data_IF_197908059476
#
_entry.id   IF_197908059476
#
_cell.length_a   1.000
_cell.length_b   1.000
_cell.length_c   1.000
_cell.angle_alpha   90.00
_cell.angle_beta   90.00
_cell.angle_gamma   90.00
#
_symmetry.space_group_name_H-M   'P 1'
#
loop_
_entity.id
_entity.type
_entity.pdbx_description
1 polymer ?
#
# COMPACT_ATOMS: atom_id res chain seq x y z
N UNK A 1 0.33 0.11 14.68
CA UNK A 1 -0.80 -0.48 14.67
C UNK A 1 -1.72 -0.81 15.41
N UNK A 2 -2.00 -0.61 16.51
CA UNK A 2 -3.20 -0.47 17.61
C UNK A 2 -3.84 0.66 16.93
N UNK A 3 -3.62 1.42 16.45
CA UNK A 3 -4.25 2.93 16.44
C UNK A 3 -5.06 2.48 14.66
N UNK A 4 -4.35 1.75 14.19
CA UNK A 4 -5.19 1.53 12.95
C UNK A 4 -6.04 0.49 12.79
N UNK A 5 -5.60 -0.61 13.77
CA UNK A 5 -6.47 -1.64 14.23
C UNK A 5 -7.89 -0.68 14.62
N UNK A 6 -7.65 0.04 15.67
CA UNK A 6 -9.02 0.82 15.94
C UNK A 6 -9.57 1.47 15.52
N UNK A 7 -9.02 2.44 13.87
CA UNK A 7 -9.79 2.62 13.03
C UNK A 7 -10.48 4.21 13.36
N UNK A 8 -9.93 4.28 14.35
CA UNK A 8 -10.76 5.80 14.77
C UNK A 8 -10.06 6.94 14.58
N UNK A 9 -10.92 7.77 14.06
CA UNK A 9 -9.79 9.11 13.41
C UNK A 9 -10.80 10.69 13.93
N UNK A 10 -9.99 11.37 14.05
CA UNK A 10 -10.65 13.17 13.97
C UNK A 10 -11.12 13.43 12.93
N UNK A 11 -11.87 14.07 12.93
CA UNK A 11 -12.42 15.11 11.73
C UNK A 11 -11.14 15.54 11.11
N UNK A 12 -9.95 16.52 11.78
CA UNK A 12 -9.14 16.62 10.87
C UNK A 12 -8.17 16.02 10.33
N UNK A 13 -7.93 14.88 10.99
CA UNK A 13 -7.43 13.49 10.08
C UNK A 13 -8.00 13.26 8.95
N UNK A 14 -9.46 13.39 8.94
CA UNK A 14 -10.44 12.73 7.59
C UNK A 14 -10.68 14.10 7.03
N UNK A 15 -10.20 15.05 6.93
CA UNK A 15 -10.39 16.33 6.07
C UNK A 15 -10.23 16.41 4.56
N UNK A 16 -9.33 15.37 4.21
CA UNK A 16 -9.04 15.23 3.00
C UNK A 16 -9.95 14.18 1.97
N UNK A 17 -10.21 13.37 2.74
CA UNK A 17 -11.40 12.43 2.42
C UNK A 17 -12.69 12.58 1.66
N UNK A 18 -13.22 12.60 0.24
CA UNK A 18 -14.08 12.74 -0.02
C UNK A 18 -15.54 12.45 0.76
N UNK A 19 -16.52 13.27 0.70
CA UNK A 19 -17.68 13.03 1.39
C UNK A 19 -18.40 12.02 0.98
N UNK A 20 -18.51 11.58 0.27
CA UNK A 20 -19.00 9.75 -0.29
C UNK A 20 -17.81 8.49 0.51
N UNK A 21 -16.84 8.93 0.37
CA UNK A 21 -16.37 7.78 1.64
C UNK A 21 -16.56 8.07 2.70
N UNK A 22 -16.80 9.41 3.63
CA UNK A 22 -17.43 9.60 4.80
C UNK A 22 -18.32 9.07 4.72
N UNK A 23 -19.52 9.10 4.29
CA UNK A 23 -20.78 8.48 4.33
C UNK A 23 -20.61 7.16 4.35
N UNK A 24 -20.26 6.36 3.19
CA UNK A 24 -20.12 5.12 3.10
C UNK A 24 -19.25 4.33 3.96
N UNK A 25 -18.34 4.65 4.49
CA UNK A 25 -17.24 3.76 5.33
C UNK A 25 -16.89 4.29 6.58
N UNK A 26 -17.61 5.73 7.73
CA UNK A 26 -17.19 6.31 8.53
C UNK A 26 -18.79 6.30 9.40
N UNK A 27 -18.36 5.96 10.30
CA UNK A 27 -19.32 6.20 11.20
C UNK A 27 -19.09 7.14 12.21
N UNK A 28 -19.86 8.78 12.42
CA UNK A 28 -19.40 9.84 13.46
C UNK A 28 -20.20 8.95 14.41
N UNK A 29 -19.47 9.61 15.85
CA UNK A 29 -19.68 9.55 17.08
C UNK A 29 -20.03 10.26 17.87
N UNK A 30 -20.92 10.47 18.92
CA UNK A 30 -21.26 11.64 19.30
C UNK A 30 -20.34 12.63 20.09
N UNK A 31 -19.12 12.24 19.86
CA UNK A 31 -17.97 12.85 20.37
C UNK A 31 -17.06 13.83 19.44
N UNK A 32 -17.65 13.45 18.01
CA UNK A 32 -17.03 13.90 17.09
C UNK A 32 -16.27 12.65 16.12
N UNK A 33 -15.97 12.06 16.84
CA UNK A 33 -15.00 11.26 16.50
C UNK A 33 -15.44 9.88 15.25
N UNK A 34 -14.54 9.77 14.22
CA UNK A 34 -15.12 8.67 12.97
C UNK A 34 -14.32 7.67 13.28
N UNK A 35 -15.87 6.19 13.52
CA UNK A 35 -14.91 5.40 13.07
C UNK A 35 -15.19 4.42 11.86
N UNK A 36 -14.22 3.67 11.36
CA UNK A 36 -14.26 2.94 10.20
C UNK A 36 -15.03 1.82 10.29
N UNK A 37 -15.97 1.77 9.03
CA UNK A 37 -17.23 0.74 9.08
C UNK A 37 -16.71 -0.53 9.86
N UNK A 38 -17.60 -1.97 10.15
CA UNK A 38 -16.47 -3.10 10.72
C UNK A 38 -17.03 -3.35 9.13
N UNK A 39 -17.67 -3.51 8.06
CA UNK A 39 -17.77 -3.91 7.16
C UNK A 39 -16.38 -3.69 6.03
N UNK A 40 -15.86 -2.77 6.28
CA UNK A 40 -14.88 -2.29 5.93
C UNK A 40 -13.62 -3.03 6.52
N UNK A 41 -13.29 -3.12 8.09
CA UNK A 41 -12.61 -3.68 8.73
C UNK A 41 -12.22 -5.50 8.68
N UNK A 42 -13.47 -5.74 8.38
CA UNK A 42 -13.38 -7.53 8.15
C UNK A 42 -12.82 -7.72 6.42
N UNK A 43 -12.00 -6.72 6.18
CA UNK A 43 -11.10 -6.53 4.66
C UNK A 43 -10.12 -6.81 4.45
N UNK A 44 -9.25 -5.95 5.95
CA UNK A 44 -8.45 -5.53 6.32
C UNK A 44 -7.61 -6.47 6.68
N UNK A 45 -5.99 -7.04 6.61
CA UNK A 45 -5.15 -7.49 7.88
C UNK A 45 -4.13 -6.46 7.72
N UNK A 46 -3.58 -6.60 9.45
CA UNK A 46 -2.57 -5.30 9.57
C UNK A 46 -1.67 -6.29 10.33
N UNK A 47 -0.52 -5.82 9.67
CA UNK A 47 0.95 -7.00 10.15
C UNK A 47 1.77 -5.74 9.60
N UNK A 48 2.71 -6.62 10.92
CA UNK A 48 4.36 -5.92 11.13
C UNK A 48 4.98 -6.80 10.32
N UNK A 49 5.88 -6.12 9.20
CA UNK A 49 6.98 -6.84 8.37
C UNK A 49 7.92 -6.00 7.70
N UNK A 50 8.99 -6.93 7.75
CA UNK A 50 10.10 -6.76 7.54
C UNK A 50 10.10 -7.26 5.88
N UNK A 51 10.59 -5.49 4.72
CA UNK A 51 10.44 -6.27 3.62
C UNK A 51 11.56 -6.90 3.19
N UNK A 52 12.91 -6.94 4.10
CA UNK A 52 13.96 -7.86 3.24
C UNK A 52 14.40 -9.54 3.78
N UNK A 53 13.37 -9.54 4.64
CA UNK A 53 13.40 -10.80 5.60
C UNK A 53 11.86 -11.44 5.75
N UNK A 54 11.01 -10.60 5.80
CA UNK A 54 9.76 -11.71 6.04
C UNK A 54 8.92 -12.05 4.54
N UNK A 55 8.26 -12.98 4.86
CA UNK A 55 7.72 -13.88 3.59
C UNK A 55 6.58 -12.87 2.88
N UNK A 56 6.51 -12.70 1.55
CA UNK A 56 5.34 -11.95 1.26
C UNK A 56 4.37 -12.61 0.75
N UNK A 57 2.75 -12.46 1.06
CA UNK A 57 1.63 -13.08 0.63
C UNK A 57 1.94 -12.88 -0.98
N UNK A 58 1.19 -14.23 -1.72
CA UNK A 58 1.01 -14.57 -2.80
C UNK A 58 0.02 -14.26 -3.83
N UNK A 59 0.16 -13.80 -5.08
CA UNK A 59 -1.05 -13.71 -6.10
C UNK A 59 -1.78 -12.32 -5.77
N UNK A 60 -0.88 -11.19 -5.37
CA UNK A 60 -1.08 -9.84 -5.10
C UNK A 60 -1.89 -9.47 -5.98
N UNK A 61 -2.15 -8.51 -5.98
CA UNK A 61 -3.02 -7.82 -7.41
C UNK A 61 -2.56 -6.30 -7.26
N UNK A 62 -2.13 -5.37 -6.66
CA UNK A 62 -1.83 -4.18 -6.19
C UNK A 62 -1.12 -4.07 -5.48
N UNK A 63 0.52 -3.94 -5.17
CA UNK A 63 1.00 -3.09 -4.13
C UNK A 63 1.65 -1.79 -4.42
N UNK A 64 1.33 -0.97 -3.81
CA UNK A 64 1.46 0.27 -3.17
C UNK A 64 2.74 0.51 -1.90
N UNK A 65 3.81 1.30 -2.59
CA UNK A 65 4.75 1.21 -1.58
C UNK A 65 5.35 2.30 -1.70
N UNK A 66 5.28 3.35 -1.14
CA UNK A 66 5.60 4.66 -1.40
C UNK A 66 6.40 5.18 -0.10
N UNK A 67 7.33 6.21 -0.59
CA UNK A 67 8.60 6.38 0.61
C UNK A 67 8.87 6.07 1.35
N UNK A 68 8.82 4.68 1.18
CA UNK A 68 10.04 3.36 1.98
C UNK A 68 11.43 3.40 1.37
N UNK A 69 11.27 2.88 0.21
CA UNK A 69 12.79 2.49 -0.56
C UNK A 69 13.83 3.40 -0.56
N UNK A 70 13.25 4.72 -0.40
CA UNK A 70 14.18 5.99 -0.12
C UNK A 70 15.42 5.65 1.24
N UNK A 71 15.23 4.66 2.12
CA UNK A 71 15.72 3.92 3.23
C UNK A 71 16.85 3.12 3.32
N UNK A 72 16.43 2.15 2.15
CA UNK A 72 17.18 1.09 1.51
C UNK A 72 18.74 1.86 0.71
N UNK A 73 19.23 0.14 0.71
CA UNK A 73 21.00 0.64 -0.19
C UNK A 73 19.93 0.41 -1.79
N UNK A 74 21.03 0.45 -2.64
CA UNK A 74 20.79 -0.18 -3.84
C UNK A 74 20.26 -2.26 -4.02
N UNK A 75 21.56 -2.19 -3.18
CA UNK A 75 21.42 -4.15 -3.05
C UNK A 75 20.19 -4.53 -2.73
N UNK A 76 19.57 -3.77 -1.06
CA UNK A 76 18.12 -3.90 -0.96
C UNK A 76 17.44 -4.03 -2.05
N UNK A 77 17.32 -2.52 -2.58
CA UNK A 77 15.78 -2.17 -3.39
C UNK A 77 15.81 -3.14 -4.20
N UNK A 78 16.72 -3.76 -4.49
CA UNK A 78 17.22 -4.81 -6.10
C UNK A 78 16.03 -6.41 -4.95
N UNK A 79 16.40 -6.69 -4.21
CA UNK A 79 15.88 -7.69 -3.65
C UNK A 79 14.31 -7.66 -3.57
N UNK A 80 14.06 -6.36 -2.43
CA UNK A 80 12.80 -6.16 -2.58
C UNK A 80 11.75 -5.95 -3.78
N UNK A 81 12.28 -5.03 -4.75
CA UNK A 81 11.62 -5.40 -6.02
C UNK A 81 11.58 -6.67 -6.70
N UNK A 82 12.34 -7.77 -6.58
CA UNK A 82 12.08 -9.00 -7.41
C UNK A 82 10.83 -9.66 -6.44
N UNK A 83 11.14 -9.54 -4.84
CA UNK A 83 10.08 -9.98 -3.96
C UNK A 83 8.71 -9.25 -4.65
N UNK A 84 8.40 -8.06 -4.73
CA UNK A 84 7.57 -7.55 -5.20
C UNK A 84 6.64 -7.81 -6.69
N UNK A 85 7.54 -8.29 -7.43
CA UNK A 85 7.49 -9.07 -8.93
C UNK A 85 6.71 -10.56 -8.55
N UNK A 86 7.65 -11.41 -7.67
CA UNK A 86 7.17 -12.65 -7.52
C UNK A 86 5.98 -12.66 -6.49
N UNK A 87 5.23 -11.76 -5.66
CA UNK A 87 4.57 -11.88 -4.96
C UNK A 87 3.60 -11.31 -5.89
N UNK A 88 3.26 -10.83 -6.82
CA UNK A 88 2.06 -9.95 -7.80
C UNK A 88 2.15 -10.79 -8.71
N UNK A 89 0.71 -11.10 -9.10
CA UNK A 89 -0.14 -11.92 -10.42
C UNK A 89 0.33 -11.57 -11.42
N UNK A 90 0.78 -11.73 -13.08
CA UNK A 90 0.85 -11.15 -13.84
C UNK A 90 -0.18 -10.03 -14.40
N UNK A 91 -0.14 -8.74 -14.97
CA UNK A 91 -0.77 -7.92 -15.17
C UNK A 91 -1.08 -6.83 -13.27
N UNK A 92 -0.30 -7.16 -12.30
CA UNK A 92 -0.53 -6.91 -11.20
C UNK A 92 0.21 -5.40 -11.19
N UNK A 93 -0.23 -4.64 -10.46
CA UNK A 93 0.25 -3.54 -10.48
C UNK A 93 1.40 -3.12 -9.32
N UNK A 94 2.48 -2.38 -9.21
CA UNK A 94 3.38 -2.10 -8.26
C UNK A 94 3.10 0.11 -8.39
N UNK A 95 2.46 0.56 -7.50
CA UNK A 95 2.51 2.06 -7.38
C UNK A 95 3.47 2.15 -6.26
N UNK A 96 4.50 3.23 -6.66
CA UNK A 96 5.58 3.59 -5.85
C UNK A 96 5.71 5.36 -5.98
N UNK A 97 6.77 5.84 -4.96
CA UNK A 97 6.78 7.24 -4.83
C UNK A 97 6.95 8.20 -5.81
N UNK A 98 7.22 8.91 -6.35
CA UNK A 98 7.50 10.14 -7.20
C UNK A 98 9.13 10.08 -7.03
N UNK A 99 9.46 9.58 -6.02
CA UNK A 99 11.16 9.79 -6.03
C UNK A 99 12.22 8.59 -6.40
N UNK A 100 11.18 7.61 -6.64
CA UNK A 100 11.56 5.96 -6.40
C UNK A 100 11.17 5.22 -7.75
N UNK A 101 11.76 6.20 -8.68
CA UNK A 101 11.03 5.60 -9.86
C UNK A 101 12.13 4.14 -10.24
N UNK A 102 11.79 2.98 -10.56
CA UNK A 102 12.33 1.46 -10.85
C UNK A 102 14.00 2.03 -11.90
N UNK A 103 14.46 2.33 -11.81
CA UNK A 103 15.58 2.06 -12.77
C UNK A 103 16.12 0.51 -13.85
N UNK A 104 15.88 0.24 -14.75
CA UNK A 104 16.28 -0.94 -15.25
C UNK A 104 14.89 -1.96 -14.76
N UNK A 105 13.60 -1.18 -14.84
CA UNK A 105 12.16 -2.32 -14.50
C UNK A 105 12.23 -3.71 -15.13
N UNK A 106 12.67 -3.72 -16.48
CA UNK A 106 12.43 -4.72 -16.99
C UNK A 106 12.74 -6.45 -16.40
N UNK A 107 14.33 -6.00 -16.12
CA UNK A 107 14.74 -7.14 -15.31
C UNK A 107 14.20 -7.95 -14.22
N UNK A 108 13.08 -7.12 -13.63
CA UNK A 108 12.35 -7.61 -12.27
C UNK A 108 10.82 -7.70 -13.64
N UNK A 109 10.85 -8.26 -14.18
CA UNK A 109 9.56 -8.04 -15.02
C UNK A 109 8.57 -7.31 -15.18
N UNK A 110 8.52 -5.76 -14.38
CA UNK A 110 8.00 -4.83 -14.75
C UNK A 110 7.98 -4.10 -16.27
N UNK A 111 7.27 -3.68 -16.45
CA UNK A 111 6.57 -2.38 -17.37
C UNK A 111 6.18 -0.99 -16.94
N UNK A 112 6.57 -0.03 -17.08
CA UNK A 112 6.15 1.04 -16.65
C UNK A 112 4.87 1.59 -17.79
N UNK A 113 3.55 1.44 -16.95
CA UNK A 113 2.68 2.06 -17.92
C UNK A 113 2.35 3.26 -17.59
N UNK A 114 2.41 4.18 -16.27
CA UNK A 114 2.07 5.68 -16.29
C UNK A 114 3.77 5.85 -15.34
N UNK A 115 3.66 6.97 -14.73
CA UNK A 115 4.43 7.78 -14.33
C UNK A 115 4.41 7.25 -12.94
N UNK A 116 4.72 6.36 -11.91
CA UNK A 116 5.39 5.37 -10.81
C UNK A 116 4.17 4.31 -10.40
N UNK A 117 3.66 3.74 -11.85
CA UNK A 117 3.12 2.97 -11.85
C UNK A 117 3.75 1.96 -12.81
N UNK A 118 3.72 0.93 -12.62
CA UNK A 118 4.48 -0.52 -12.74
C UNK A 118 3.24 -1.90 -13.14
N UNK A 119 3.67 -2.08 -14.11
CA UNK A 119 2.39 -3.97 -14.55
C UNK A 119 3.67 -4.88 -14.28
N UNK A 120 3.14 -5.84 -13.93
CA UNK A 120 4.25 -6.86 -13.93
C UNK A 120 3.94 -7.71 -15.34
N UNK A 121 5.10 -7.90 -16.08
CA UNK A 121 4.27 -8.90 -17.05
C UNK A 121 4.35 -10.21 -17.14
#
# INVERSE_FOLDING_TARGET
LAKAKAGCYTGQSIKGLPQRYRDKFLEKDEHGIYRVSNKLKSCISFKQHNLLKDGYPQRVHLIVCRNVMIYFTEEAKERIYRRFSDSLCKQGILFVGSTEQIIGAKKYNFQGIQSFFYEKQ
#
